data_IF_810189289067
#
_entry.id   IF_810189289067
#
_cell.length_a   1.000
_cell.length_b   1.000
_cell.length_c   1.000
_cell.angle_alpha   90.00
_cell.angle_beta   90.00
_cell.angle_gamma   90.00
#
_symmetry.space_group_name_H-M   'P 1'
#
loop_
_entity.id
_entity.type
_entity.pdbx_description
1 polymer ?
#
# COMPACT_ATOMS: atom_id res chain seq x y z
N UNK A 1 -11.82 -18.78 6.85
CA UNK A 1 -11.41 -17.56 6.86
C UNK A 1 -10.50 -17.63 5.28
N UNK A 2 -10.60 -16.95 4.82
CA UNK A 2 -9.21 -17.33 3.21
C UNK A 2 -7.91 -17.80 3.61
N UNK A 3 -7.15 -18.40 3.23
CA UNK A 3 -6.30 -19.37 2.95
C UNK A 3 -5.12 -18.07 3.11
N UNK A 4 -4.96 -17.08 2.48
CA UNK A 4 -4.05 -15.54 1.71
C UNK A 4 -4.50 -14.77 3.44
N UNK A 5 -5.25 -14.37 3.98
CA UNK A 5 -6.09 -13.79 5.07
C UNK A 5 -4.41 -14.54 6.25
N UNK A 6 -4.69 -15.76 6.13
CA UNK A 6 -3.51 -16.93 7.29
C UNK A 6 -2.46 -16.33 7.04
N UNK A 7 -2.15 -16.47 5.67
CA UNK A 7 -0.49 -16.07 4.94
C UNK A 7 -0.35 -14.61 5.92
N UNK A 8 -1.07 -13.22 5.52
CA UNK A 8 -0.79 -12.19 5.97
C UNK A 8 -0.99 -12.20 7.48
N UNK A 9 -1.41 -13.25 8.70
CA UNK A 9 -1.73 -12.62 9.89
C UNK A 9 -0.06 -13.75 10.30
N UNK A 10 0.44 -14.84 9.01
CA UNK A 10 1.84 -15.13 9.58
C UNK A 10 2.82 -14.12 9.60
N UNK A 11 2.91 -13.95 8.24
CA UNK A 11 4.09 -12.19 8.02
C UNK A 11 3.93 -11.25 8.94
N UNK A 12 2.80 -11.12 9.44
CA UNK A 12 2.71 -9.59 10.46
C UNK A 12 3.32 -10.30 11.65
N UNK A 13 2.84 -11.81 12.16
CA UNK A 13 3.72 -12.09 13.17
C UNK A 13 5.26 -12.23 13.37
N UNK A 14 5.80 -12.86 11.89
CA UNK A 14 6.95 -12.92 11.49
C UNK A 14 7.68 -11.65 11.59
N UNK A 15 7.33 -10.54 11.13
CA UNK A 15 7.59 -9.63 11.35
C UNK A 15 7.87 -8.77 12.52
N UNK A 16 6.76 -8.69 13.64
CA UNK A 16 6.57 -8.48 14.76
C UNK A 16 7.69 -9.12 15.55
N UNK A 17 8.39 -10.50 15.45
CA UNK A 17 9.40 -10.77 16.19
C UNK A 17 10.26 -10.54 15.27
N UNK A 18 10.85 -10.33 13.91
CA UNK A 18 12.09 -9.88 13.76
C UNK A 18 12.20 -8.78 14.13
N UNK A 19 11.35 -7.93 14.38
CA UNK A 19 11.65 -5.91 14.89
C UNK A 19 12.00 -5.98 16.57
N UNK A 20 11.43 -7.10 17.27
CA UNK A 20 11.39 -7.46 18.67
C UNK A 20 12.92 -7.74 18.78
N UNK A 21 13.64 -8.48 18.09
CA UNK A 21 14.54 -8.89 18.10
C UNK A 21 15.85 -8.29 17.80
N UNK A 22 15.88 -7.90 16.83
CA UNK A 22 16.65 -6.85 16.06
C UNK A 22 16.33 -5.26 17.00
N UNK A 23 15.49 -5.42 17.93
CA UNK A 23 15.22 -4.15 19.09
C UNK A 23 15.83 -4.29 20.37
N UNK A 24 15.89 -5.88 20.70
CA UNK A 24 17.02 -6.24 21.70
C UNK A 24 18.21 -6.48 21.64
N UNK A 25 18.38 -6.68 20.42
CA UNK A 25 20.00 -6.54 19.84
C UNK A 25 20.58 -5.04 19.99
N UNK A 26 19.53 -4.33 19.56
CA UNK A 26 19.96 -2.91 19.73
C UNK A 26 20.49 -2.42 20.61
N UNK A 27 18.83 -2.65 21.96
CA UNK A 27 19.36 -2.37 23.36
C UNK A 27 20.68 -3.20 23.57
N UNK A 28 20.82 -4.05 23.85
CA UNK A 28 21.93 -4.55 24.58
C UNK A 28 23.17 -4.07 23.46
N UNK A 29 22.85 -3.53 21.83
CA UNK A 29 24.46 -2.63 21.79
C UNK A 29 24.84 -1.91 22.74
N UNK A 30 23.31 -0.49 23.51
CA UNK A 30 23.40 0.60 23.83
C UNK A 30 24.19 0.80 25.01
N UNK A 31 24.02 -0.77 25.99
CA UNK A 31 24.47 -0.96 27.10
C UNK A 31 26.35 -1.38 27.56
N UNK A 32 26.44 -0.44 27.47
CA UNK A 32 28.15 0.20 27.88
C UNK A 32 28.87 -0.11 28.92
N UNK A 33 27.85 -0.65 29.61
CA UNK A 33 27.80 -1.41 32.03
C UNK A 33 27.90 -2.77 31.30
N UNK A 34 27.96 -3.46 30.36
CA UNK A 34 27.93 -4.88 29.79
C UNK A 34 29.70 -5.00 29.75
N UNK A 35 29.91 -6.20 30.72
CA UNK A 35 31.53 -6.97 30.68
C UNK A 35 31.81 -7.29 29.12
N UNK A 36 32.59 -6.42 28.39
CA UNK A 36 32.95 -7.05 27.04
C UNK A 36 32.54 -5.54 26.42
N UNK A 37 32.04 -4.93 26.03
CA UNK A 37 31.37 -3.73 25.67
C UNK A 37 32.18 -3.45 24.35
N UNK A 38 31.89 -3.54 22.80
CA UNK A 38 33.04 -3.23 22.20
C UNK A 38 31.94 -2.06 20.85
N UNK A 39 32.30 -0.85 21.63
CA UNK A 39 31.87 0.23 20.31
C UNK A 39 31.59 -0.25 19.03
N UNK A 40 30.34 -0.10 18.65
CA UNK A 40 30.19 -0.50 17.01
C UNK A 40 30.39 0.30 15.98
N UNK A 41 30.54 -0.47 14.78
CA UNK A 41 31.11 0.53 13.94
C UNK A 41 29.96 1.70 13.92
N UNK A 42 31.26 2.99 13.50
CA UNK A 42 30.08 3.75 13.30
C UNK A 42 29.41 4.29 11.92
N UNK A 43 29.68 3.39 10.61
CA UNK A 43 29.60 3.27 9.50
C UNK A 43 29.92 1.75 9.14
N UNK A 44 28.40 1.12 7.91
CA UNK A 44 28.48 -0.04 7.64
C UNK A 44 27.90 -1.07 8.39
N UNK A 45 27.60 -2.10 7.68
CA UNK A 45 26.81 -3.34 8.05
C UNK A 45 26.05 -3.46 9.84
N UNK A 46 26.92 -3.42 10.09
CA UNK A 46 27.12 -3.33 11.63
C UNK A 46 26.11 -2.60 12.45
N UNK A 47 26.38 -1.57 11.81
CA UNK A 47 25.90 0.22 12.78
C UNK A 47 24.83 0.58 13.50
N UNK A 48 24.85 0.94 14.73
CA UNK A 48 23.40 0.81 15.31
C UNK A 48 22.22 1.97 14.18
N UNK A 49 22.98 3.02 13.31
CA UNK A 49 22.05 3.52 12.52
C UNK A 49 21.37 3.00 11.64
N UNK A 50 22.36 1.97 10.80
CA UNK A 50 21.79 1.20 9.61
C UNK A 50 20.91 -0.07 10.09
N UNK A 51 21.19 -1.06 11.81
CA UNK A 51 20.28 -1.25 12.34
C UNK A 51 18.66 -0.55 12.89
N UNK A 52 18.42 0.64 13.03
CA UNK A 52 17.70 1.38 13.35
C UNK A 52 17.13 1.71 11.80
N UNK A 53 18.14 1.83 11.00
CA UNK A 53 16.70 1.97 9.62
C UNK A 53 16.42 0.94 8.80
N UNK A 54 16.80 -0.47 9.19
CA UNK A 54 16.33 -1.58 9.05
C UNK A 54 15.10 -1.93 9.39
N UNK A 55 15.32 -1.30 10.82
CA UNK A 55 13.79 -1.86 11.81
C UNK A 55 12.90 -0.70 11.32
N UNK A 56 12.68 0.54 10.69
CA UNK A 56 11.98 1.41 10.37
C UNK A 56 11.51 1.02 8.50
N UNK A 57 12.19 -0.02 8.26
CA UNK A 57 12.24 -0.39 6.63
C UNK A 57 10.53 -1.48 6.85
N UNK A 58 11.39 -2.81 7.90
CA UNK A 58 10.64 -3.20 8.32
C UNK A 58 9.25 -3.09 9.27
N UNK A 59 9.19 -2.20 9.73
CA UNK A 59 7.80 -1.07 10.47
C UNK A 59 6.87 -0.41 9.28
N UNK A 60 7.88 -0.30 7.81
CA UNK A 60 6.63 0.02 7.20
C UNK A 60 6.30 -1.00 6.50
N UNK A 61 6.91 -2.28 5.84
CA UNK A 61 6.33 -3.59 5.42
C UNK A 61 5.32 -3.91 6.30
N UNK A 62 5.39 -3.68 7.60
CA UNK A 62 4.81 -4.14 8.18
C UNK A 62 2.96 -3.20 7.93
N UNK A 63 3.16 -2.22 8.00
CA UNK A 63 2.21 -1.15 7.69
C UNK A 63 1.44 -1.56 6.69
N UNK A 64 2.16 -1.71 5.55
CA UNK A 64 1.75 -2.02 4.10
C UNK A 64 1.00 -3.45 3.64
N UNK A 65 1.69 -4.27 4.82
CA UNK A 65 0.80 -5.64 4.97
C UNK A 65 -0.40 -5.69 6.04
N UNK A 66 -0.33 -4.82 6.74
CA UNK A 66 -2.07 -4.35 7.37
C UNK A 66 -2.95 -3.71 6.60
N UNK A 67 -2.34 -2.77 5.72
CA UNK A 67 -3.47 -1.98 4.40
C UNK A 67 -3.84 -2.95 3.90
N UNK A 68 -3.05 -4.67 3.20
CA UNK A 68 -3.18 -5.33 2.18
C UNK A 68 -4.20 -5.93 3.02
N UNK A 69 -4.42 -6.52 4.76
CA UNK A 69 -5.00 -6.95 5.06
C UNK A 69 -6.62 -6.28 5.05
N UNK A 70 -6.70 -5.19 5.29
CA UNK A 70 -7.66 -4.25 5.61
C UNK A 70 -8.45 -4.75 4.10
N UNK A 71 -7.72 -4.25 3.01
CA UNK A 71 -8.15 -4.62 1.59
C UNK A 71 -8.91 -5.90 1.50
N UNK A 72 -8.45 -6.97 1.80
CA UNK A 72 -9.04 -8.25 1.73
C UNK A 72 -10.25 -8.28 2.98
N UNK A 73 -10.14 -8.07 3.97
CA UNK A 73 -11.00 -8.17 5.16
C UNK A 73 -12.67 -7.33 5.32
N UNK A 74 -12.28 -6.68 3.67
CA UNK A 74 -13.54 -5.57 2.62
C UNK A 74 -14.11 -6.99 2.00
N UNK A 75 -13.84 -7.61 1.24
CA UNK A 75 -13.94 -8.47 0.46
C UNK A 75 -14.72 -10.20 1.23
N UNK A 76 -14.30 -9.94 2.33
CA UNK A 76 -14.83 -11.03 3.23
C UNK A 76 -16.25 -11.12 3.46
N UNK A 77 -16.79 -12.66 3.91
CA UNK A 77 -18.46 -12.30 4.09
C UNK A 77 -18.51 -12.05 5.33
N UNK A 78 -19.75 -11.61 5.29
CA UNK A 78 -20.53 -10.42 6.84
C UNK A 78 -20.02 -11.15 8.23
N UNK A 79 -20.30 -12.35 8.33
CA UNK A 79 -20.16 -13.46 9.84
C UNK A 79 -17.88 -13.52 9.74
N UNK A 80 -17.49 -13.34 9.20
CA UNK A 80 -15.63 -13.14 9.78
C UNK A 80 -15.41 -11.96 9.36
N UNK A 81 -16.22 -10.93 8.73
CA UNK A 81 -15.47 -9.26 8.40
C UNK A 81 -15.57 -8.49 9.97
N UNK A 82 -15.92 -8.78 10.62
CA UNK A 82 -16.24 -7.89 12.00
C UNK A 82 -15.15 -8.45 12.66
N UNK A 83 -14.92 -9.39 12.80
CA UNK A 83 -13.84 -10.15 14.10
C UNK A 83 -12.31 -9.65 12.91
N UNK A 84 -12.44 -10.14 11.44
CA UNK A 84 -10.98 -9.70 11.01
C UNK A 84 -10.99 -8.25 10.99
N UNK A 85 -11.68 -6.70 10.83
CA UNK A 85 -11.72 -5.59 11.89
C UNK A 85 -11.40 -5.19 12.53
N UNK A 86 -12.06 -5.98 14.11
CA UNK A 86 -11.57 -5.83 15.00
C UNK A 86 -9.74 -6.07 15.15
N UNK A 87 -9.57 -7.15 14.75
CA UNK A 87 -8.08 -7.73 14.57
C UNK A 87 -7.05 -7.06 13.86
N UNK A 88 -7.71 -6.10 12.76
CA UNK A 88 -7.10 -5.06 12.36
C UNK A 88 -6.63 -3.55 12.88
N UNK A 89 -7.81 -3.19 13.91
CA UNK A 89 -7.60 -2.09 14.57
C UNK A 89 -6.55 -2.57 15.88
N UNK A 90 -6.32 -3.11 16.34
CA UNK A 90 -5.50 -3.51 17.36
C UNK A 90 -4.14 -4.16 16.40
N UNK A 91 -3.58 -4.43 15.15
CA UNK A 91 -2.89 -4.62 14.87
C UNK A 91 -2.28 -3.04 14.71
N UNK A 92 -3.17 -1.86 14.18
CA UNK A 92 -2.85 -0.75 14.33
C UNK A 92 -2.14 0.37 15.67
N UNK A 93 -3.03 -0.33 16.41
CA UNK A 93 -2.40 0.34 17.37
C UNK A 93 -1.32 -0.57 18.48
N UNK A 94 -1.17 -1.83 17.96
CA UNK A 94 0.47 -2.29 18.11
C UNK A 94 1.26 -1.88 17.45
N UNK A 95 1.13 -1.62 15.94
CA UNK A 95 2.54 -0.98 15.08
C UNK A 95 2.52 0.38 16.18
N UNK A 96 1.96 1.46 16.30
CA UNK A 96 1.81 2.51 16.37
C UNK A 96 2.35 2.46 17.97
N UNK A 97 3.23 1.48 19.03
CA UNK A 97 2.99 1.50 20.22
C UNK A 97 4.91 0.87 20.35
N UNK A 98 4.95 -0.23 19.36
CA UNK A 98 6.23 -0.69 18.07
C UNK A 98 6.72 0.96 18.00
N UNK A 99 6.12 1.60 16.74
CA UNK A 99 6.90 2.72 16.14
C UNK A 99 7.86 3.94 17.79
N UNK A 100 6.64 3.69 18.92
CA UNK A 100 6.46 5.01 19.56
C UNK A 100 8.34 4.12 20.49
N UNK A 101 8.30 3.19 20.61
CA UNK A 101 9.22 2.04 21.34
C UNK A 101 10.71 2.42 20.56
N UNK A 102 10.20 2.08 19.04
CA UNK A 102 11.75 2.15 18.14
C UNK A 102 12.22 3.66 18.41
N UNK A 103 11.48 4.48 17.84
CA UNK A 103 11.52 6.57 17.96
C UNK A 103 12.42 6.02 18.99
N UNK A 104 12.43 5.91 20.22
CA UNK A 104 12.75 5.82 21.38
C UNK A 104 14.23 5.09 21.72
N UNK A 105 13.90 4.18 21.16
CA UNK A 105 15.52 3.59 20.86
C UNK A 105 17.01 3.58 19.70
N UNK A 106 15.80 4.25 18.73
CA UNK A 106 16.92 4.99 18.07
C UNK A 106 17.32 6.35 18.19
N UNK A 107 16.56 7.16 19.27
CA UNK A 107 17.52 8.26 19.98
C UNK A 107 17.99 8.06 21.36
N UNK A 108 18.09 6.47 22.00
CA UNK A 108 19.33 5.69 22.80
C UNK A 108 20.38 5.93 22.26
N UNK A 109 19.86 5.04 20.93
CA UNK A 109 21.68 4.21 20.21
C UNK A 109 22.01 5.75 19.72
N UNK A 110 21.72 6.33 19.47
CA UNK A 110 22.51 8.15 18.69
C UNK A 110 22.73 8.73 19.88
N UNK A 111 22.44 8.34 21.11
CA UNK A 111 22.87 9.15 22.24
C UNK A 111 24.73 8.04 22.58
N UNK A 112 24.31 6.89 22.50
CA UNK A 112 25.49 6.02 22.97
C UNK A 112 26.32 6.14 22.14
N UNK A 113 26.10 6.19 20.85
CA UNK A 113 27.32 6.30 19.84
C UNK A 113 28.13 7.62 19.80
N UNK A 114 26.98 8.98 20.27
CA UNK A 114 27.86 10.13 20.38
C UNK A 114 28.81 10.27 21.57
N UNK A 115 28.56 8.94 22.71
CA UNK A 115 29.07 8.95 23.47
C UNK A 115 30.23 8.19 23.96
N UNK A 116 30.60 7.18 22.52
CA UNK A 116 31.20 6.27 22.15
C UNK A 116 32.71 7.01 20.96
N UNK A 117 31.99 8.01 20.44
CA UNK A 117 33.05 8.71 19.45
C UNK A 117 33.25 9.92 20.56
N UNK A 118 32.96 10.55 21.71
CA UNK A 118 33.56 11.19 22.57
C UNK A 118 34.79 10.60 23.25
N UNK A 119 34.20 9.42 24.56
CA UNK A 119 35.13 9.10 24.86
C UNK A 119 36.00 7.86 24.18
N UNK A 120 36.55 7.43 23.06
CA UNK A 120 37.43 7.50 22.06
C UNK A 120 38.54 8.40 22.23
N UNK A 121 37.93 9.65 21.66
CA UNK A 121 38.69 11.01 21.86
C UNK A 121 39.56 11.09 22.92
N UNK A 122 38.96 10.95 24.28
CA UNK A 122 39.94 10.95 25.39
C UNK A 122 40.59 10.03 25.53
N UNK A 123 40.04 9.03 25.22
CA UNK A 123 41.12 7.77 25.55
C UNK A 123 42.55 7.68 24.86
N UNK A 124 42.28 8.48 23.33
CA UNK A 124 43.28 8.62 22.76
C UNK A 124 44.43 10.00 22.82
N UNK A 125 43.98 11.16 23.48
CA UNK A 125 44.65 12.35 24.51
C UNK A 125 45.13 11.31 25.81
N UNK A 126 44.49 10.52 26.54
CA UNK A 126 45.75 9.70 28.09
C UNK A 126 46.59 9.05 27.24
N UNK A 127 46.39 8.61 26.17
CA UNK A 127 47.59 7.72 25.76
C UNK A 127 48.77 8.21 25.03
N UNK A 128 48.07 9.72 24.66
CA UNK A 128 49.73 10.40 23.92
C UNK A 128 50.67 10.86 25.15
N UNK A 129 50.14 11.74 26.54
CA UNK A 129 51.09 12.13 27.55
C UNK A 129 51.62 11.00 28.42
N UNK A 130 51.34 10.04 27.89
CA UNK A 130 52.41 8.68 28.39
C UNK A 130 53.91 8.30 28.40
N UNK A 131 54.13 8.90 27.64
CA UNK A 131 55.51 7.77 26.49
C UNK A 131 56.18 8.62 26.83
N UNK A 132 56.44 9.97 27.27
CA UNK A 132 57.74 11.30 27.42
C UNK A 132 58.22 10.67 29.11
N UNK A 133 58.83 9.86 29.35
CA UNK A 133 59.33 10.04 30.55
C UNK A 133 60.61 8.96 30.84
N UNK A 134 61.59 9.12 29.99
CA UNK A 134 62.66 8.28 30.10
C UNK A 134 63.91 9.56 28.98
N UNK A 135 65.15 9.51 29.58
CA UNK A 135 66.09 9.31 30.86
C UNK A 135 67.10 10.40 30.16
N UNK A 136 67.16 10.69 32.32
CA UNK A 136 68.07 12.20 32.16
C UNK A 136 69.34 12.39 32.23
N UNK A 137 70.26 12.18 31.08
CA UNK A 137 71.91 12.37 31.56
C UNK A 137 72.75 12.44 30.40
N UNK A 138 72.86 13.70 29.56
CA UNK A 138 73.63 13.90 28.70
C UNK A 138 73.32 15.94 28.14
N UNK A 139 73.53 16.00 29.06
CA UNK A 139 72.76 17.87 29.27
C UNK A 139 73.17 19.02 28.27
N UNK A 140 74.06 18.53 26.93
CA UNK A 140 74.56 19.62 26.55
C UNK A 140 74.41 19.07 24.81
N UNK A 141 74.12 17.60 24.71
CA UNK A 141 74.48 16.81 23.33
C UNK A 141 72.70 16.85 23.24
N UNK A 142 72.51 16.84 24.29
CA UNK A 142 70.33 16.18 24.25
C UNK A 142 69.92 17.45 24.03
N UNK A 143 70.06 18.83 24.12
CA UNK A 143 69.51 19.88 23.89
C UNK A 143 69.21 19.90 22.62
N UNK A 144 70.49 20.01 21.76
CA UNK A 144 70.32 19.78 19.94
C UNK A 144 69.82 19.45 19.53
N UNK A 145 69.78 17.41 20.60
CA UNK A 145 69.33 16.70 20.00
C UNK A 145 67.82 16.82 20.05
N UNK A 146 67.26 17.11 21.34
CA UNK A 146 65.76 17.35 21.68
C UNK A 146 65.20 18.27 20.55
N UNK A 147 65.73 19.35 20.13
CA UNK A 147 65.72 20.86 19.09
C UNK A 147 65.52 19.87 17.95
N UNK A 148 66.17 19.34 17.18
CA UNK A 148 66.36 18.48 15.95
C UNK A 148 65.14 17.08 16.21
N UNK A 149 64.70 16.28 16.85
CA UNK A 149 63.47 15.57 17.05
C UNK A 149 62.54 16.71 16.83
N UNK A 150 62.49 18.16 17.60
CA UNK A 150 61.02 18.58 17.50
C UNK A 150 61.14 19.06 15.99
N UNK A 151 61.93 19.86 15.60
CA UNK A 151 61.62 20.01 14.21
C UNK A 151 61.87 18.96 13.20
N UNK A 152 62.38 17.94 13.64
CA UNK A 152 61.42 16.88 12.90
C UNK A 152 60.12 16.42 12.48
N UNK A 153 59.51 16.73 14.41
CA UNK A 153 58.01 16.35 14.53
C UNK A 153 57.43 17.32 13.39
N UNK A 154 57.45 18.38 14.08
CA UNK A 154 57.12 19.89 13.14
C UNK A 154 56.99 19.72 11.72
N UNK A 155 58.45 19.41 10.81
CA UNK A 155 57.68 18.79 9.86
C UNK A 155 57.54 17.94 9.38
N UNK A 156 57.17 17.02 10.41
CA UNK A 156 56.40 15.54 9.67
C UNK A 156 54.95 15.87 10.28
N UNK A 157 54.31 16.58 10.97
CA UNK A 157 53.23 17.49 11.24
C UNK A 157 52.72 18.42 10.18
N UNK A 158 53.75 19.16 9.80
CA UNK A 158 53.36 19.92 8.48
C UNK A 158 53.31 19.25 7.08
N UNK A 159 53.99 18.26 7.41
CA UNK A 159 53.53 17.45 5.73
C UNK A 159 52.37 16.61 5.61
N UNK A 160 51.94 16.24 7.21
CA UNK A 160 50.69 15.36 7.43
C UNK A 160 49.26 16.28 7.12
N UNK A 161 49.42 17.60 7.84
CA UNK A 161 48.54 18.77 7.30
C UNK A 161 48.66 18.83 5.76
N UNK A 162 49.69 19.27 4.91
CA UNK A 162 49.71 19.78 3.84
C UNK A 162 48.83 18.22 2.72
N UNK A 163 49.75 17.32 3.39
CA UNK A 163 48.36 16.27 2.71
C UNK A 163 47.10 15.99 3.04
N UNK A 164 46.43 16.41 4.41
CA UNK A 164 45.15 16.82 4.03
C UNK A 164 44.37 17.76 3.76
N UNK A 165 45.54 18.80 3.45
CA UNK A 165 44.90 20.09 3.08
C UNK A 165 44.56 19.91 0.99
N UNK A 166 45.41 18.93 0.78
CA UNK A 166 45.41 18.54 -0.50
C UNK A 166 44.39 17.36 -0.90
N UNK A 167 44.09 16.62 0.01
CA UNK A 167 42.83 15.95 0.36
C UNK A 167 41.64 16.61 0.32
N UNK A 168 41.32 17.40 1.34
CA UNK A 168 40.59 18.73 1.64
C UNK A 168 39.75 19.09 0.54
N UNK A 169 40.82 19.62 -0.36
CA UNK A 169 40.77 20.52 -1.88
C UNK A 169 40.06 19.49 -2.45
N UNK A 170 40.66 18.40 -3.18
CA UNK A 170 39.87 17.40 -4.09
C UNK A 170 38.45 17.34 -3.51
N UNK A 171 38.63 17.07 -2.38
CA UNK A 171 36.74 16.83 -1.59
C UNK A 171 36.36 18.01 -2.10
N UNK A 172 36.65 19.14 -1.36
CA UNK A 172 36.10 20.22 -2.10
C UNK A 172 35.57 20.61 -3.54
N UNK A 173 36.48 20.08 -4.26
CA UNK A 173 36.17 20.11 -5.97
C UNK A 173 34.90 19.29 -6.45
N UNK A 174 35.21 17.87 -5.48
CA UNK A 174 34.31 16.60 -5.48
C UNK A 174 32.76 17.06 -5.07
N UNK A 175 32.43 18.02 -4.09
CA UNK A 175 31.85 18.36 -3.45
C UNK A 175 30.81 19.56 -4.36
N UNK A 176 31.79 19.93 -5.01
CA UNK A 176 31.48 21.67 -5.70
C UNK A 176 30.76 20.72 -6.93
N UNK A 177 31.39 20.21 -7.43
CA UNK A 177 31.10 19.23 -8.86
C UNK A 177 29.10 18.76 -8.75
N UNK A 178 29.29 17.74 -7.50
CA UNK A 178 27.96 17.19 -7.42
C UNK A 178 27.22 18.39 -6.70
N UNK A 179 27.58 19.37 -5.81
CA UNK A 179 26.26 20.39 -5.39
C UNK A 179 25.71 21.01 -6.99
N UNK A 180 27.01 21.31 -7.91
CA UNK A 180 26.58 21.88 -9.17
C UNK A 180 25.45 21.01 -9.92
N UNK A 181 25.49 19.89 -9.72
CA UNK A 181 24.85 19.18 -10.53
C UNK A 181 23.28 18.96 -9.77
N UNK A 182 23.26 18.81 -8.42
CA UNK A 182 22.32 19.09 -7.69
C UNK A 182 21.47 20.03 -7.71
N UNK A 183 21.84 21.43 -7.91
CA UNK A 183 21.51 22.51 -7.59
C UNK A 183 20.42 22.27 -9.47
N UNK A 184 21.41 22.03 -10.57
CA UNK A 184 20.98 21.51 -11.55
C UNK A 184 19.53 20.94 -12.36
N UNK A 185 19.46 19.69 -11.08
CA UNK A 185 18.35 18.66 -10.96
C UNK A 185 17.21 19.26 -10.29
N UNK A 186 17.90 20.01 -9.52
CA UNK A 186 16.77 21.02 -8.55
C UNK A 186 15.94 22.07 -9.42
N UNK A 187 16.70 22.74 -10.24
CA UNK A 187 16.17 23.36 -11.37
C UNK A 187 15.42 22.94 -12.05
N UNK A 188 15.56 21.83 -13.20
CA UNK A 188 14.87 20.84 -13.74
C UNK A 188 13.48 20.18 -13.09
N UNK A 189 13.84 20.08 -12.06
CA UNK A 189 12.47 19.40 -10.85
C UNK A 189 11.40 20.68 -10.67
N UNK A 190 11.73 22.00 -10.62
CA UNK A 190 11.15 22.77 -10.38
C UNK A 190 10.56 23.65 -11.68
N UNK A 191 10.82 23.08 -12.40
CA UNK A 191 10.45 23.63 -14.31
C UNK A 191 9.51 22.75 -14.50
N UNK A 192 9.56 21.35 -14.38
CA UNK A 192 8.85 20.54 -14.34
C UNK A 192 7.83 20.27 -12.94
N UNK A 193 7.51 20.73 -12.32
CA UNK A 193 6.89 21.09 -11.35
C UNK A 193 6.14 21.75 -11.76
N UNK A 194 6.44 23.04 -12.24
CA UNK A 194 5.01 24.29 -12.81
C UNK A 194 4.71 23.53 -14.18
N UNK A 195 5.63 23.07 -15.16
CA UNK A 195 4.47 21.86 -16.07
C UNK A 195 3.43 21.23 -15.57
N UNK A 196 3.90 20.31 -14.15
CA UNK A 196 2.68 19.70 -13.44
C UNK A 196 1.39 19.99 -13.03
N UNK A 197 1.89 21.50 -12.68
CA UNK A 197 0.67 22.82 -11.95
C UNK A 197 0.18 22.94 -13.50
N UNK A 198 0.90 23.10 -14.53
CA UNK A 198 -0.05 23.78 -15.15
C UNK A 198 -0.80 23.24 -16.17
N UNK A 199 -0.39 21.43 -15.82
CA UNK A 199 -1.19 20.60 -16.87
C UNK A 199 -2.38 19.95 -15.90
N UNK A 200 -2.55 20.12 -14.70
CA UNK A 200 -3.09 19.89 -13.29
C UNK A 200 -4.29 20.74 -13.79
N UNK A 201 -3.87 22.07 -13.62
CA UNK A 201 -5.26 22.89 -14.40
C UNK A 201 -6.19 22.61 -15.25
N UNK A 202 -5.47 22.41 -16.26
CA UNK A 202 -6.00 21.53 -17.26
C UNK A 202 -6.86 20.39 -17.21
N UNK A 203 -6.80 19.31 -16.51
CA UNK A 203 -7.22 18.02 -16.21
C UNK A 203 -8.62 18.55 -15.48
N UNK A 204 -8.65 19.40 -14.75
CA UNK A 204 -10.04 19.52 -13.71
C UNK A 204 -10.60 20.09 -14.82
N UNK A 205 -11.01 20.41 -16.02
CA UNK A 205 -12.23 20.91 -17.07
C UNK A 205 -12.34 18.95 -17.51
N UNK A 206 -11.66 18.58 -17.55
CA UNK A 206 -11.99 16.85 -18.31
C UNK A 206 -12.58 15.67 -16.81
N UNK A 207 -12.14 16.30 -15.87
CA UNK A 207 -12.75 15.26 -14.54
C UNK A 207 -14.21 16.08 -14.49
N UNK A 208 -14.37 17.34 -14.48
CA UNK A 208 -16.02 18.00 -14.61
C UNK A 208 -16.73 17.06 -15.17
N UNK A 209 -16.34 17.01 -16.63
CA UNK A 209 -17.41 16.24 -17.66
C UNK A 209 -17.81 14.32 -16.98
N UNK A 210 -16.52 13.94 -16.77
CA UNK A 210 -17.06 12.52 -16.32
C UNK A 210 -17.77 12.62 -15.43
N UNK A 211 -17.85 13.67 -14.26
CA UNK A 211 -19.20 13.88 -13.18
C UNK A 211 -20.05 13.75 -13.99
N UNK A 212 -20.31 14.85 -14.72
CA UNK A 212 -21.56 14.91 -15.22
C UNK A 212 -22.15 14.04 -16.41
N UNK A 213 -21.70 12.96 -17.08
CA UNK A 213 -22.05 11.49 -17.51
C UNK A 213 -22.75 10.96 -16.12
N UNK A 214 -22.01 10.62 -15.08
CA UNK A 214 -22.05 9.52 -14.09
C UNK A 214 -23.71 10.06 -13.46
N UNK A 215 -23.76 11.08 -13.05
CA UNK A 215 -25.21 12.55 -12.30
C UNK A 215 -26.13 12.19 -13.24
N UNK A 216 -25.50 11.74 -14.56
CA UNK A 216 -26.82 11.97 -15.51
C UNK A 216 -27.31 10.58 -15.74
N UNK A 217 -26.47 9.51 -15.47
CA UNK A 217 -27.00 7.91 -15.67
C UNK A 217 -27.85 7.51 -14.44
N UNK A 218 -27.54 8.39 -13.05
CA UNK A 218 -27.61 8.29 -12.11
C UNK A 218 -29.74 8.54 -11.76
N UNK A 219 -29.57 9.88 -12.32
CA UNK A 219 -31.01 10.18 -12.56
C UNK A 219 -32.01 9.29 -13.49
N UNK A 220 -30.94 8.31 -14.53
CA UNK A 220 -31.62 8.18 -15.65
C UNK A 220 -32.30 6.78 -14.84
N UNK A 221 -31.66 6.36 -14.39
CA UNK A 221 -31.73 4.86 -13.45
C UNK A 221 -32.88 4.70 -12.61
N UNK A 222 -33.70 5.95 -11.83
CA UNK A 222 -34.21 6.04 -10.89
C UNK A 222 -36.02 6.19 -11.93
N UNK A 223 -35.56 7.02 -13.31
CA UNK A 223 -36.81 7.05 -13.87
C UNK A 223 -37.28 5.11 -14.51
N UNK A 224 -35.99 4.90 -14.90
CA UNK A 224 -36.17 3.48 -15.32
C UNK A 224 -37.20 2.47 -14.33
N UNK A 225 -36.22 2.64 -13.06
CA UNK A 225 -36.92 1.78 -12.29
C UNK A 225 -38.58 2.53 -11.54
N UNK A 226 -38.62 3.43 -11.62
CA UNK A 226 -39.88 3.61 -11.48
C UNK A 226 -41.04 3.94 -12.68
N UNK A 227 -40.59 3.73 -14.05
CA UNK A 227 -41.51 2.95 -15.15
C UNK A 227 -41.89 1.37 -14.81
N UNK A 228 -41.32 0.57 -14.39
CA UNK A 228 -40.93 -0.39 -14.65
C UNK A 228 -41.87 -1.07 -13.59
N UNK A 229 -41.18 -0.39 -11.89
CA UNK A 229 -42.83 -0.35 -11.35
C UNK A 229 -44.00 -0.45 -11.58
N UNK A 230 -43.86 1.33 -12.13
CA UNK A 230 -45.82 1.14 -12.76
C UNK A 230 -46.80 0.18 -13.93
N UNK A 231 -45.38 -0.33 -14.66
CA UNK A 231 -45.69 -1.25 -15.71
C UNK A 231 -46.24 -2.63 -14.96
N UNK A 232 -45.50 -2.95 -13.86
CA UNK A 232 -46.07 -4.31 -12.92
C UNK A 232 -47.28 -4.19 -12.23
N UNK A 233 -47.21 -3.08 -11.97
CA UNK A 233 -48.52 -2.80 -10.92
C UNK A 233 -49.77 -2.25 -12.46
N UNK A 234 -49.79 -2.50 -13.35
CA UNK A 234 -50.86 -1.87 -14.40
C UNK A 234 -51.25 -3.66 -15.14
N UNK A 235 -50.20 -4.43 -15.01
CA UNK A 235 -50.64 -5.99 -15.65
C UNK A 235 -50.79 -6.87 -14.23
N UNK A 236 -50.65 -6.27 -12.85
CA UNK A 236 -51.43 -6.98 -11.57
C UNK A 236 -52.66 -6.53 -11.57
N UNK A 237 -53.00 -5.19 -11.54
CA UNK A 237 -54.39 -4.42 -11.86
C UNK A 237 -55.23 -5.53 -13.07
N UNK A 238 -54.64 -5.49 -14.33
CA UNK A 238 -55.38 -6.70 -15.66
C UNK A 238 -55.83 -7.66 -14.68
N UNK A 239 -55.04 -8.52 -14.58
CA UNK A 239 -55.26 -9.83 -14.35
C UNK A 239 -56.53 -9.52 -12.83
N UNK A 240 -55.77 -8.85 -11.79
CA UNK A 240 -57.44 -9.01 -11.08
C UNK A 240 -58.56 -8.87 -12.13
N UNK A 241 -58.29 -7.68 -12.78
CA UNK A 241 -60.12 -7.45 -13.34
C UNK A 241 -60.40 -8.82 -14.73
N UNK A 242 -59.41 -8.95 -14.71
CA UNK A 242 -60.08 -10.45 -15.90
C UNK A 242 -60.33 -11.38 -14.59
N UNK A 243 -59.56 -11.96 -13.75
CA UNK A 243 -60.44 -13.45 -12.67
C UNK A 243 -61.58 -12.60 -12.48
N UNK A 244 -61.58 -11.44 -11.72
CA UNK A 244 -62.79 -10.97 -11.43
C UNK A 244 -64.11 -11.09 -12.24
N UNK A 245 -64.03 -10.53 -13.80
CA UNK A 245 -64.86 -10.75 -15.17
C UNK A 245 -64.88 -12.31 -15.29
N UNK A 246 -64.40 -12.97 -15.73
CA UNK A 246 -64.22 -13.98 -15.51
C UNK A 246 -65.19 -15.31 -14.32
N UNK A 247 -64.90 -14.70 -13.03
CA UNK A 247 -65.62 -15.40 -12.62
C UNK A 247 -67.37 -15.00 -12.36
N UNK A 248 -67.46 -13.73 -12.30
CA UNK A 248 -68.70 -13.21 -12.57
C UNK A 248 -69.18 -13.97 -13.93
N UNK A 249 -68.66 -14.24 -14.92
CA UNK A 249 -69.07 -14.55 -15.81
C UNK A 249 -69.24 -16.28 -15.92
N UNK A 250 -68.47 -16.73 -15.41
CA UNK A 250 -68.77 -18.08 -14.99
C UNK A 250 -69.99 -18.47 -14.14
N UNK A 251 -70.29 -17.67 -13.26
CA UNK A 251 -71.58 -17.57 -12.74
C UNK A 251 -72.89 -17.16 -13.41
N UNK A 252 -72.69 -16.99 -14.83
CA UNK A 252 -73.63 -16.91 -15.70
C UNK A 252 -74.08 -18.11 -16.56
N UNK A 253 -72.76 -18.73 -16.77
CA UNK A 253 -72.33 -19.97 -18.16
C UNK A 253 -72.88 -21.17 -17.34
N UNK A 254 -73.37 -21.31 -16.11
CA UNK A 254 -73.86 -22.49 -15.75
C UNK A 254 -75.10 -22.74 -15.58
N UNK A 255 -75.64 -22.36 -16.18
CA UNK A 255 -77.01 -22.55 -16.74
C UNK A 255 -77.09 -22.05 -18.20
N UNK A 256 -77.03 -23.04 -19.49
CA UNK A 256 -77.56 -23.50 -20.26
C UNK A 256 -76.88 -24.74 -21.42
N UNK A 257 -76.92 -25.68 -21.00
CA UNK A 257 -76.99 -26.68 -22.50
C UNK A 257 -78.95 -27.40 -22.08
N UNK A 258 -79.61 -26.48 -22.64
CA UNK A 258 -80.82 -27.56 -23.14
C UNK A 258 -81.12 -27.66 -24.52
N UNK A 259 -81.32 -28.80 -24.94
CA UNK A 259 -81.49 -30.12 -26.05
C UNK A 259 -81.83 -29.12 -26.87
N UNK A 260 -81.81 -29.28 -28.83
CA UNK A 260 -82.49 -28.98 -29.81
C UNK A 260 -82.56 -30.68 -30.31
N UNK A 261 -84.20 -30.97 -30.45
CA UNK A 261 -84.49 -32.02 -31.68
C UNK A 261 -84.33 -31.87 -32.94
N UNK A 262 -84.58 -32.86 -33.48
CA UNK A 262 -85.20 -32.66 -35.18
C UNK A 262 -85.04 -34.04 -35.60
N UNK A 263 -86.74 -34.01 -35.65
CA UNK A 263 -87.61 -35.24 -36.24
C UNK A 263 -87.77 -35.48 -37.76
N UNK A 264 -86.99 -36.93 -38.57
CA UNK A 264 -87.54 -37.13 -39.41
C UNK A 264 -88.77 -38.21 -38.95
N UNK A 265 -90.18 -38.39 -40.01
CA UNK A 265 -89.90 -38.61 -41.43
C UNK A 265 -91.64 -38.41 -41.47
N UNK A 266 -92.14 -38.82 -43.19
CA UNK A 266 -91.69 -39.51 -44.40
C UNK A 266 -92.55 -38.43 -45.31
N UNK A 267 -92.27 -38.70 -47.02
CA UNK A 267 -92.56 -40.33 -47.58
C UNK A 267 -92.24 -39.95 -48.58
N UNK A 268 -91.50 -41.38 -49.34
CA UNK A 268 -91.03 -41.56 -50.90
C UNK A 268 -91.21 -40.56 -52.08
N UNK A 269 -90.27 -40.57 -53.16
CA UNK A 269 -90.48 -41.00 -54.70
C UNK A 269 -89.67 -40.98 -55.09
N UNK A 270 -88.87 -42.56 -55.46
CA UNK A 270 -88.69 -42.89 -56.97
C UNK A 270 -86.92 -41.93 -57.72
N UNK A 271 -85.76 -43.03 -57.70
CA UNK A 271 -85.39 -42.91 -58.74
C UNK A 271 -85.15 -44.11 -59.66
N UNK A 272 -84.35 -44.37 -61.00
CA UNK A 272 -83.35 -43.72 -61.44
C UNK A 272 -82.60 -43.80 -62.99
N UNK A 273 -81.45 -43.47 -62.95
CA UNK A 273 -80.86 -43.71 -63.95
C UNK A 273 -80.80 -42.91 -65.08
N UNK A 274 -80.42 -42.12 -66.60
CA UNK A 274 -78.50 -42.77 -66.57
C UNK A 274 -77.96 -41.58 -66.95
N UNK A 275 -76.29 -41.28 -66.94
CA UNK A 275 -75.53 -42.22 -67.93
C UNK A 275 -75.13 -41.56 -69.51
N UNK A 276 -74.32 -41.04 -70.16
CA UNK A 276 -73.47 -41.56 -70.42
C UNK A 276 -72.41 -40.35 -71.42
N UNK A 277 -71.00 -40.75 -71.24
CA UNK A 277 -70.49 -40.45 -72.71
C UNK A 277 -69.75 -38.83 -73.33
N UNK A 278 -68.74 -38.86 -73.15
CA UNK A 278 -67.33 -38.13 -73.74
C UNK A 278 -67.65 -36.97 -74.80
N UNK A 279 -66.86 -35.68 -74.63
CA UNK A 279 -65.78 -35.60 -75.88
C UNK A 279 -64.64 -36.11 -75.46
N UNK A 280 -63.37 -36.49 -76.01
CA UNK A 280 -61.60 -36.13 -75.80
C UNK A 280 -61.40 -36.00 -77.37
N UNK A 281 -59.91 -34.93 -76.74
CA UNK A 281 -59.14 -34.46 -78.09
C UNK A 281 -58.08 -33.61 -77.40
N UNK A 282 -56.84 -33.85 -77.20
CA UNK A 282 -55.65 -33.61 -77.83
C UNK A 282 -55.55 -32.38 -79.33
N UNK A 283 -54.80 -31.49 -79.09
CA UNK A 283 -53.42 -31.96 -79.12
C UNK A 283 -52.27 -31.29 -77.96
#
# INVERSE_FOLDING_TARGET
MTTLFQTYEEEYRDGLRAIRDESESLRQSCDRRAAGYKAPPATGPGSRLQRGAHLTTVLAQLRELVNSMEYEANDLPAAHRQTAKERIVEYRTNLRTVEEGLVRLKADASAADRLDLLGSTEARKAGADGANKADASNDLDDATRAHRITMLNNTAQFRDASDKLQKAERLLNDTETVGNEALTSLRYQTETMHHIQETTIAVDEEVSDARKIISGMQKAMIKHKLVLTAIIIVLLFLIFVAIYVSSAKHRRNSSSSTSTEATGDPITSVAPSLSWVTRKGAQ
#
